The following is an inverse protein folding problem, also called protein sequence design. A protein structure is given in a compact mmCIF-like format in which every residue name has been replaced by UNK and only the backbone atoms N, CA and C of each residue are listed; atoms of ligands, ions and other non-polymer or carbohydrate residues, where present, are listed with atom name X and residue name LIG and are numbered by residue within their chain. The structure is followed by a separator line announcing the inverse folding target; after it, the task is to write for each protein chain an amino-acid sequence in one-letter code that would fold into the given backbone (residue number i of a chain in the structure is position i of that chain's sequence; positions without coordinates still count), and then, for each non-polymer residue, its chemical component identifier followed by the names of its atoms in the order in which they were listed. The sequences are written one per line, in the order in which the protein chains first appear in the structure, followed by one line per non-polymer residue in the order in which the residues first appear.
data_IF_337241173372
#
_entry.id   IF_337241173372
#
_cell.length_a   1.000
_cell.length_b   1.000
_cell.length_c   1.000
_cell.angle_alpha   90.00
_cell.angle_beta   90.00
_cell.angle_gamma   90.00
#
_symmetry.space_group_name_H-M   'P 1'
#
loop_
_entity.id
_entity.type
_entity.pdbx_description
1 polymer ?
#
# COMPACT_ATOMS: atom_id res chain seq x y z
N UNK A 1 -9.74 11.77 22.39
CA UNK A 1 -8.61 11.54 23.53
C UNK A 1 -9.53 11.22 24.79
N UNK A 2 -9.70 9.83 25.09
CA UNK A 2 -10.32 8.86 26.20
C UNK A 2 -9.07 9.23 27.46
N UNK A 3 -9.70 9.17 28.11
CA UNK A 3 -9.17 9.33 30.27
C UNK A 3 -7.76 7.85 30.02
N UNK A 4 -8.12 6.91 29.46
CA UNK A 4 -7.37 5.98 29.56
C UNK A 4 -6.26 6.07 28.48
N UNK A 5 -6.25 6.63 27.26
CA UNK A 5 -5.15 6.83 26.28
C UNK A 5 -4.44 8.27 27.07
N UNK A 6 -5.08 9.16 27.46
CA UNK A 6 -4.23 9.75 28.60
C UNK A 6 -3.00 9.32 29.79
N UNK A 7 -4.03 8.22 30.34
CA UNK A 7 -3.16 7.75 31.26
C UNK A 7 -1.81 6.79 30.90
N UNK A 8 -2.37 5.54 29.84
CA UNK A 8 -1.31 5.17 29.44
C UNK A 8 0.20 6.04 28.65
N UNK A 9 -0.24 6.87 28.03
CA UNK A 9 0.94 7.97 27.18
C UNK A 9 1.61 8.49 28.60
N UNK A 10 0.99 9.04 29.85
CA UNK A 10 1.57 9.37 30.75
C UNK A 10 2.56 8.35 31.81
N UNK A 11 2.32 7.11 31.67
CA UNK A 11 2.90 5.62 31.59
C UNK A 11 4.02 5.10 30.62
N UNK A 12 4.04 5.55 29.40
CA UNK A 12 4.98 5.50 28.26
C UNK A 12 5.95 6.24 29.07
N UNK A 13 5.77 8.10 29.23
CA UNK A 13 7.18 8.58 28.98
C UNK A 13 7.91 8.06 30.44
N UNK A 14 6.93 7.27 31.64
CA UNK A 14 8.12 7.60 32.76
C UNK A 14 8.81 6.05 32.14
N UNK A 15 8.56 5.19 31.35
CA UNK A 15 9.39 4.11 31.14
C UNK A 15 10.47 4.50 30.30
N UNK A 16 9.83 5.54 29.06
CA UNK A 16 11.33 6.15 28.37
C UNK A 16 12.13 6.62 29.67
N UNK A 17 12.13 7.81 30.29
CA UNK A 17 12.64 8.55 31.11
C UNK A 17 14.11 7.44 31.76
N UNK A 18 12.97 6.56 32.24
CA UNK A 18 13.78 5.25 33.10
C UNK A 18 14.47 4.22 32.38
N UNK A 19 14.58 4.27 31.07
CA UNK A 19 15.43 3.68 29.84
C UNK A 19 16.64 4.76 29.68
N UNK A 20 16.53 5.58 29.57
CA UNK A 20 17.37 6.87 29.44
C UNK A 20 18.21 6.79 30.48
N UNK A 21 17.81 7.00 31.91
CA UNK A 21 18.59 7.06 32.93
C UNK A 21 19.54 5.80 33.45
N UNK A 22 18.70 4.92 32.90
CA UNK A 22 19.82 3.48 33.28
C UNK A 22 20.72 2.98 31.69
N UNK A 23 20.49 3.53 30.65
CA UNK A 23 21.09 3.37 29.10
C UNK A 23 20.92 2.36 28.88
N UNK A 24 19.88 2.32 28.95
CA UNK A 24 18.96 0.96 28.09
C UNK A 24 18.41 1.40 26.82
N UNK A 25 19.43 1.85 25.65
CA UNK A 25 18.53 1.57 24.58
C UNK A 25 17.63 -0.09 24.35
N UNK A 26 16.31 0.20 23.24
CA UNK A 26 15.77 -0.99 23.49
C UNK A 26 15.27 -2.52 24.08
N UNK A 27 14.73 -1.44 25.61
CA UNK A 27 14.05 -2.33 26.51
C UNK A 27 12.46 -3.37 25.84
N UNK A 28 12.17 -2.32 25.41
CA UNK A 28 10.26 -2.35 24.37
C UNK A 28 11.10 -3.54 23.80
N UNK A 29 11.73 -3.30 22.96
CA UNK A 29 11.42 -4.49 21.91
C UNK A 29 12.15 -5.91 22.68
N UNK A 30 13.42 -5.90 23.79
CA UNK A 30 13.50 -6.75 24.61
C UNK A 30 12.80 -7.20 25.00
N UNK A 31 11.73 -7.20 26.16
CA UNK A 31 10.62 -7.53 26.34
C UNK A 31 9.84 -7.88 25.68
N UNK A 32 9.38 -7.17 24.36
CA UNK A 32 8.38 -8.02 23.38
C UNK A 32 9.36 -9.52 23.08
N UNK A 33 10.93 -9.51 22.81
CA UNK A 33 11.55 -10.60 22.18
C UNK A 33 11.25 -11.63 23.20
N UNK A 34 11.22 -11.35 24.71
CA UNK A 34 11.29 -12.48 25.37
C UNK A 34 10.04 -13.00 25.38
N UNK A 35 8.85 -12.07 25.78
CA UNK A 35 7.61 -12.41 25.49
C UNK A 35 6.74 -13.35 24.49
N UNK A 36 7.74 -13.46 23.38
CA UNK A 36 7.21 -13.87 22.22
C UNK A 36 6.59 -13.21 21.19
N UNK A 37 6.70 -11.63 21.29
CA UNK A 37 5.97 -10.80 20.60
C UNK A 37 7.09 -9.67 19.82
N UNK A 38 6.43 -8.54 19.46
CA UNK A 38 7.16 -7.37 18.45
C UNK A 38 6.47 -6.46 18.94
N UNK A 39 7.63 -5.50 19.20
CA UNK A 39 7.06 -4.31 18.85
C UNK A 39 6.81 -3.27 17.23
N UNK A 40 5.64 -3.36 16.95
CA UNK A 40 4.99 -2.49 15.96
C UNK A 40 5.17 -1.25 16.35
N UNK A 41 6.04 -0.13 15.45
CA UNK A 41 5.74 1.63 15.62
C UNK A 41 4.01 1.59 15.04
N UNK A 42 3.78 2.94 15.54
CA UNK A 42 2.76 3.09 14.34
C UNK A 42 3.08 3.82 13.37
N UNK A 43 2.47 3.11 12.35
CA UNK A 43 2.72 3.72 10.77
C UNK A 43 2.54 5.09 10.62
N UNK A 44 3.65 5.57 9.95
CA UNK A 44 3.56 7.32 9.65
C UNK A 44 2.19 7.63 8.63
N UNK A 45 1.47 8.15 8.87
CA UNK A 45 0.18 8.48 8.07
C UNK A 45 0.61 8.42 6.74
N UNK A 46 1.94 8.81 6.39
CA UNK A 46 2.22 9.07 4.91
C UNK A 46 3.26 7.88 4.19
N UNK A 47 3.36 6.85 5.30
CA UNK A 47 3.55 5.72 4.31
C UNK A 47 2.18 4.61 4.35
N UNK A 48 1.24 5.12 4.79
CA UNK A 48 0.03 4.51 4.50
C UNK A 48 -0.21 4.86 2.90
N UNK A 49 -0.53 6.24 2.76
CA UNK A 49 -0.92 6.59 1.06
C UNK A 49 0.09 6.02 0.16
N UNK A 50 1.55 5.57 0.14
CA UNK A 50 2.67 5.17 -0.79
C UNK A 50 2.29 3.70 -0.68
N UNK A 51 1.80 3.09 0.20
CA UNK A 51 1.35 1.52 -0.24
C UNK A 51 0.10 1.59 -0.88
N UNK A 52 -0.88 2.76 -0.45
CA UNK A 52 -1.86 2.38 -1.23
C UNK A 52 -1.91 2.94 -3.04
N UNK A 53 -0.59 4.03 -3.31
CA UNK A 53 -0.23 3.89 -4.68
C UNK A 53 0.37 2.98 -4.98
N UNK A 54 1.34 2.20 -4.18
CA UNK A 54 2.25 0.27 -4.98
C UNK A 54 0.93 -0.69 -5.13
N UNK A 55 -0.34 -0.40 -4.33
CA UNK A 55 -1.59 -1.22 -4.69
C UNK A 55 -2.00 -1.14 -6.25
N UNK A 56 -2.41 0.11 -5.85
CA UNK A 56 -2.98 1.17 -7.35
C UNK A 56 -1.59 0.82 -8.66
N UNK A 57 -0.45 0.73 -8.63
CA UNK A 57 0.48 0.65 -9.24
C UNK A 57 0.15 -1.10 -10.09
N UNK A 58 -0.19 -1.82 -9.20
CA UNK A 58 0.00 -3.21 -9.26
C UNK A 58 -1.42 -3.72 -9.94
N UNK A 59 -2.12 -3.14 -9.33
CA UNK A 59 -4.18 -3.42 -10.28
C UNK A 59 -3.70 -2.82 -11.44
N UNK A 60 -2.65 -1.72 -12.25
CA UNK A 60 -2.74 -1.33 -13.80
C UNK A 60 -1.41 -2.05 -14.20
N UNK A 61 -0.50 -2.36 -13.87
CA UNK A 61 0.19 -3.61 -14.52
C UNK A 61 -0.81 -5.03 -14.73
N UNK A 62 -1.51 -5.70 -13.70
CA UNK A 62 -2.60 -6.49 -13.95
C UNK A 62 -3.72 -6.35 -14.82
N UNK A 63 -4.28 -5.36 -14.70
CA UNK A 63 -5.17 -5.09 -16.37
C UNK A 63 -4.33 -5.11 -17.38
N UNK A 64 -3.13 -4.81 -17.47
CA UNK A 64 -2.23 -4.42 -19.00
C UNK A 64 -1.80 -5.67 -19.41
N UNK A 65 -1.29 -6.55 -18.14
CA UNK A 65 -1.20 -7.67 -18.57
C UNK A 65 -2.44 -8.76 -18.77
N UNK A 66 -3.20 -8.34 -18.49
CA UNK A 66 -4.64 -8.84 -19.34
C UNK A 66 -5.01 -8.80 -20.55
N UNK A 67 -4.94 -7.16 -20.88
CA UNK A 67 -5.00 -6.52 -22.01
C UNK A 67 -4.08 -7.36 -23.26
N UNK A 68 -2.54 -7.50 -22.83
CA UNK A 68 -2.05 -8.28 -23.93
C UNK A 68 -2.06 -9.52 -23.89
N UNK A 69 -2.75 -10.34 -23.03
CA UNK A 69 -3.26 -12.02 -23.10
C UNK A 69 -4.46 -11.76 -23.87
N UNK A 70 -4.94 -10.65 -23.70
CA UNK A 70 -6.57 -10.78 -24.54
C UNK A 70 -6.23 -10.47 -26.13
N UNK A 71 -5.07 -9.73 -26.49
CA UNK A 71 -4.35 -9.88 -27.65
C UNK A 71 -3.47 -10.46 -28.78
N UNK A 72 -2.64 -11.28 -27.49
CA UNK A 72 -1.67 -12.46 -28.07
C UNK A 72 -2.55 -13.98 -28.75
N UNK A 73 -3.41 -13.40 -27.63
CA UNK A 73 -5.02 -14.79 -27.99
C UNK A 73 -5.75 -14.41 -28.91
N UNK A 74 -5.94 -13.11 -29.59
CA UNK A 74 -6.68 -12.54 -30.90
C UNK A 74 -6.09 -12.69 -31.68
N UNK A 75 -4.71 -12.62 -31.65
CA UNK A 75 -4.22 -12.87 -33.09
C UNK A 75 -3.27 -13.85 -33.53
N UNK A 76 -3.36 -15.40 -32.74
CA UNK A 76 -3.14 -16.01 -32.81
C UNK A 76 -3.84 -17.24 -34.38
N UNK A 77 -5.23 -16.74 -34.94
CA UNK A 77 -4.92 -17.28 -36.04
C UNK A 77 -4.81 -16.04 -37.16
N UNK A 78 -4.54 -14.96 -36.92
CA UNK A 78 -4.08 -14.24 -37.87
C UNK A 78 -5.10 -13.26 -38.18
N UNK A 79 -6.70 -13.20 -37.63
CA UNK A 79 -7.82 -12.28 -37.67
C UNK A 79 -8.27 -12.20 -36.77
N UNK A 80 -8.97 -10.71 -35.96
CA UNK A 80 -9.74 -10.49 -35.42
C UNK A 80 -11.15 -10.56 -35.68
N UNK A 81 -11.69 -11.60 -34.68
CA UNK A 81 -13.08 -11.52 -35.22
C UNK A 81 -14.20 -10.09 -34.10
N UNK A 82 -15.12 -9.68 -34.90
CA UNK A 82 -15.83 -8.92 -33.74
C UNK A 82 -16.09 -9.09 -32.32
N UNK A 83 -16.36 -10.34 -32.06
CA UNK A 83 -15.86 -11.02 -30.69
C UNK A 83 -14.53 -10.95 -29.57
N UNK A 84 -13.08 -10.99 -30.26
CA UNK A 84 -12.50 -11.03 -29.95
C UNK A 84 -12.03 -9.08 -29.75
N UNK A 85 -12.33 -8.51 -30.55
CA UNK A 85 -12.29 -6.95 -30.72
C UNK A 85 -13.11 -6.59 -29.59
N UNK A 86 -14.38 -6.69 -29.39
CA UNK A 86 -14.87 -6.51 -28.08
C UNK A 86 -14.45 -6.96 -26.56
N UNK A 87 -13.39 -8.14 -26.52
CA UNK A 87 -13.05 -8.82 -25.35
C UNK A 87 -11.79 -7.68 -25.47
N UNK A 88 -10.59 -7.20 -26.66
CA UNK A 88 -9.58 -6.75 -26.58
C UNK A 88 -10.65 -5.06 -25.75
N UNK A 89 -11.23 -4.51 -26.49
CA UNK A 89 -11.75 -3.45 -26.07
C UNK A 89 -11.98 -3.28 -24.44
N UNK A 90 -12.74 -4.29 -24.03
CA UNK A 90 -13.26 -4.40 -23.11
C UNK A 90 -11.91 -4.28 -22.14
N UNK A 91 -10.94 -5.00 -22.22
CA UNK A 91 -9.36 -5.25 -21.44
C UNK A 91 -8.66 -3.81 -21.56
N UNK A 92 -8.62 -3.17 -22.18
CA UNK A 92 -8.25 -2.30 -22.82
C UNK A 92 -8.79 -0.79 -21.79
N UNK A 93 -10.71 -0.93 -22.08
CA UNK A 93 -11.29 0.22 -21.21
C UNK A 93 -10.19 -0.06 -19.72
N UNK A 94 -10.54 -1.17 -19.32
CA UNK A 94 -10.41 -1.71 -17.64
C UNK A 94 -8.69 -0.68 -17.59
N UNK A 95 -7.39 -1.68 -18.26
CA UNK A 95 -6.06 -1.19 -18.53
C UNK A 95 -6.66 0.88 -18.48
N UNK A 96 -6.59 1.51 -19.24
CA UNK A 96 -6.55 2.82 -19.35
C UNK A 96 -7.36 3.91 -17.77
N UNK A 97 -8.52 2.88 -17.74
CA UNK A 97 -9.12 3.18 -16.37
C UNK A 97 -8.15 3.46 -14.94
N UNK A 98 -7.49 1.72 -14.80
CA UNK A 98 -6.66 1.69 -13.76
C UNK A 98 -5.57 2.89 -14.17
N UNK A 99 -5.08 2.98 -14.94
CA UNK A 99 -3.57 3.82 -15.10
C UNK A 99 -4.30 5.20 -14.95
N UNK A 100 -5.78 5.89 -15.86
CA UNK A 100 -5.79 7.39 -14.93
C UNK A 100 -5.96 7.10 -13.73
N UNK A 101 -6.26 6.24 -12.85
CA UNK A 101 -6.97 5.98 -11.28
C UNK A 101 -5.19 6.42 -10.65
N UNK A 102 -4.09 5.13 -11.02
CA UNK A 102 -3.07 5.43 -10.30
C UNK A 102 -2.41 6.65 -10.68
N UNK A 103 -2.69 7.38 -11.52
CA UNK A 103 -1.88 8.94 -12.30
C UNK A 103 -2.37 9.77 -11.30
N UNK A 104 -3.65 9.78 -11.49
CA UNK A 104 -4.22 10.89 -10.32
C UNK A 104 -3.81 10.87 -8.79
N UNK A 105 -4.37 9.66 -8.85
CA UNK A 105 -3.93 9.13 -7.29
C UNK A 105 -2.38 9.93 -7.01
N UNK A 106 -1.47 9.64 -8.02
CA UNK A 106 0.04 10.04 -7.54
C UNK A 106 -0.18 11.72 -7.78
N UNK A 107 -0.47 12.07 -8.57
CA UNK A 107 -0.74 13.39 -8.55
C UNK A 107 -1.02 14.47 -7.22
N UNK A 108 -2.44 13.85 -7.01
CA UNK A 108 -3.15 14.02 -5.71
C UNK A 108 -1.90 13.84 -4.58
N UNK A 109 -1.23 13.02 -4.35
CA UNK A 109 -0.18 12.83 -3.12
C UNK A 109 0.99 13.52 -3.10
N UNK A 110 1.33 13.86 -4.39
CA UNK A 110 2.77 14.51 -4.26
C UNK A 110 2.49 15.73 -4.74
N UNK A 111 1.27 16.48 -5.19
CA UNK A 111 0.44 17.72 -5.21
C UNK A 111 1.22 18.79 -4.19
N UNK A 112 2.02 19.77 -4.14
CA UNK A 112 1.96 20.97 -3.04
C UNK A 112 0.59 21.05 -2.55
N UNK A 113 0.54 21.42 -1.34
CA UNK A 113 -0.88 21.49 -0.56
C UNK A 113 -0.47 23.39 -0.76
#
# INVERSE_FOLDING_TARGET
MNYEERSNRKSNFKLIALQLEYGCTDFIDELCRNSGGRFVPDVAEDELDKVELANLQLRELSARGLLFAALEKALEDGEITSKEEDKIRQALSKHLAATQHSVEFAISLYKPQ
#
